data_IF_715690895872
#
_entry.id   IF_715690895872
#
_cell.length_a   1.000
_cell.length_b   1.000
_cell.length_c   1.000
_cell.angle_alpha   90.00
_cell.angle_beta   90.00
_cell.angle_gamma   90.00
#
_symmetry.space_group_name_H-M   'P 1'
#
loop_
_entity.id
_entity.type
_entity.pdbx_description
1 polymer ?
#
# COMPACT_ATOMS: atom_id res chain seq x y z
N UNK A 1 -15.88 15.27 7.94
CA UNK A 1 -15.08 13.77 7.81
C UNK A 1 -13.89 13.83 6.83
N UNK A 2 -12.63 13.80 7.37
CA UNK A 2 -11.25 14.02 6.48
C UNK A 2 -11.09 12.68 5.81
N UNK A 3 -11.60 12.84 4.57
CA UNK A 3 -11.17 11.21 3.80
C UNK A 3 -10.19 11.08 3.46
N UNK A 4 -9.88 9.69 3.81
CA UNK A 4 -8.65 9.06 2.91
C UNK A 4 -7.86 8.75 3.91
N UNK A 5 -7.99 8.09 5.48
CA UNK A 5 -6.87 7.90 6.13
C UNK A 5 -7.56 6.46 6.64
N UNK A 6 -6.65 4.99 6.54
CA UNK A 6 -7.35 4.15 6.84
C UNK A 6 -6.55 3.98 8.33
N UNK A 7 -7.22 3.81 9.26
CA UNK A 7 -7.28 3.12 10.79
C UNK A 7 -6.40 1.98 10.76
N UNK A 8 -5.38 2.04 11.79
CA UNK A 8 -4.28 1.05 11.86
C UNK A 8 -4.58 0.96 13.27
N UNK A 9 -4.85 -0.83 13.27
CA UNK A 9 -5.04 -1.21 15.00
C UNK A 9 -4.16 -2.49 15.11
N UNK A 10 -3.40 -2.69 16.09
CA UNK A 10 -2.75 -3.99 16.97
C UNK A 10 -3.80 -4.47 17.62
N UNK A 11 -3.91 -5.23 17.37
CA UNK A 11 -5.21 -6.05 17.93
C UNK A 11 -4.66 -7.66 18.35
N UNK A 12 -4.99 -8.44 19.40
CA UNK A 12 -5.01 -9.73 19.32
C UNK A 12 -5.84 -10.79 18.34
N UNK A 13 -5.34 -11.88 17.93
CA UNK A 13 -6.65 -12.60 17.01
C UNK A 13 -8.50 -12.08 17.24
N UNK A 14 -8.43 -12.28 18.88
CA UNK A 14 -10.05 -11.98 18.95
C UNK A 14 -10.30 -10.80 19.04
N UNK A 15 -9.59 -9.82 18.76
CA UNK A 15 -10.01 -8.64 18.18
C UNK A 15 -10.06 -8.57 16.84
N UNK A 16 -9.78 -9.21 16.34
CA UNK A 16 -9.78 -9.33 14.26
C UNK A 16 -10.81 -10.14 13.88
N UNK A 17 -11.19 -11.03 15.08
CA UNK A 17 -12.35 -11.89 14.64
C UNK A 17 -13.62 -10.97 14.72
N UNK A 18 -13.68 -10.52 16.13
CA UNK A 18 -14.49 -9.54 16.83
C UNK A 18 -15.29 -8.05 15.44
N UNK A 19 -13.78 -7.96 15.11
CA UNK A 19 -14.11 -7.12 13.61
C UNK A 19 -14.86 -7.70 12.84
N UNK A 20 -14.38 -8.57 11.88
CA UNK A 20 -15.03 -9.46 10.85
C UNK A 20 -16.48 -9.55 11.23
N UNK A 21 -16.27 -10.41 12.27
CA UNK A 21 -17.91 -10.60 12.75
C UNK A 21 -18.57 -9.10 12.79
N UNK A 22 -18.37 -8.23 12.69
CA UNK A 22 -19.33 -6.92 12.43
C UNK A 22 -19.51 -6.37 11.02
N UNK A 23 -18.70 -7.52 9.96
CA UNK A 23 -18.79 -7.11 9.22
C UNK A 23 -18.32 -5.79 8.81
N UNK A 24 -17.00 -4.94 9.41
CA UNK A 24 -16.60 -4.35 8.84
C UNK A 24 -15.28 -4.84 8.37
N UNK A 25 -14.95 -4.65 6.89
CA UNK A 25 -14.04 -4.76 5.92
C UNK A 25 -12.82 -4.32 6.37
N UNK A 26 -11.74 -5.04 6.65
CA UNK A 26 -10.69 -5.09 7.27
C UNK A 26 -9.69 -5.85 6.21
N UNK A 27 -8.22 -5.37 6.18
CA UNK A 27 -7.16 -6.19 6.25
C UNK A 27 -6.38 -6.48 7.18
N UNK A 28 -6.34 -7.99 8.17
CA UNK A 28 -5.44 -7.98 8.70
C UNK A 28 -4.15 -8.95 8.21
N UNK A 29 -2.86 -8.79 8.93
CA UNK A 29 -1.77 -9.15 8.63
C UNK A 29 -1.37 -9.82 9.81
N UNK A 30 -0.80 -11.00 10.02
CA UNK A 30 -0.01 -11.56 10.56
C UNK A 30 1.36 -11.41 10.56
N UNK A 31 1.80 -10.82 11.63
CA UNK A 31 3.92 -10.41 11.31
C UNK A 31 3.83 -11.71 12.34
N UNK A 32 4.98 -12.87 12.01
CA UNK A 32 5.73 -13.38 12.53
C UNK A 32 7.09 -13.54 12.62
N UNK A 33 7.69 -13.97 13.64
CA UNK A 33 9.18 -14.31 13.80
C UNK A 33 9.65 -14.76 12.70
N UNK A 34 10.99 -15.22 11.93
CA UNK A 34 11.70 -15.99 11.59
C UNK A 34 11.33 -17.49 12.63
N UNK A 35 11.77 -17.50 13.64
CA UNK A 35 11.82 -18.58 14.50
C UNK A 35 11.63 -18.21 15.90
N UNK A 36 11.08 -19.01 16.88
CA UNK A 36 11.22 -18.97 18.24
C UNK A 36 12.60 -18.51 18.67
N UNK A 37 13.53 -19.34 18.31
CA UNK A 37 15.03 -19.27 18.42
C UNK A 37 15.47 -17.80 18.37
N UNK A 38 15.25 -17.28 17.33
CA UNK A 38 15.68 -15.72 16.80
C UNK A 38 15.00 -14.69 17.96
N UNK A 39 13.72 -15.41 17.54
CA UNK A 39 12.83 -14.46 18.57
C UNK A 39 13.49 -14.04 19.88
N UNK A 40 13.87 -15.41 20.35
CA UNK A 40 14.63 -15.46 22.01
C UNK A 40 15.90 -14.52 22.05
N UNK A 41 16.69 -15.16 21.18
CA UNK A 41 17.76 -14.08 21.15
C UNK A 41 17.61 -12.39 20.91
N UNK A 42 16.79 -12.58 20.07
CA UNK A 42 16.30 -10.78 20.30
C UNK A 42 15.78 -10.37 21.36
N UNK A 43 15.37 -10.85 22.25
CA UNK A 43 14.57 -10.63 23.56
C UNK A 43 15.29 -10.58 24.46
N UNK A 44 16.66 -11.46 24.44
CA UNK A 44 17.73 -11.38 25.72
C UNK A 44 18.44 -10.37 24.88
N UNK A 45 18.74 -10.21 23.67
CA UNK A 45 19.66 -8.93 23.20
C UNK A 45 19.21 -7.56 23.32
N UNK A 46 18.04 -7.23 22.98
CA UNK A 46 17.45 -6.40 22.88
C UNK A 46 16.73 -5.60 23.83
N UNK A 47 16.00 -6.59 24.52
CA UNK A 47 15.16 -6.16 25.79
C UNK A 47 15.91 -6.52 27.22
N UNK A 48 15.55 -5.83 28.10
CA UNK A 48 16.65 -5.84 29.22
C UNK A 48 15.44 -6.90 30.30
N UNK A 49 15.24 -7.53 29.71
CA UNK A 49 14.04 -8.91 30.52
C UNK A 49 14.76 -9.89 31.38
N UNK A 50 13.77 -10.51 32.10
CA UNK A 50 14.33 -11.47 33.12
C UNK A 50 14.30 -13.24 32.22
N UNK A 51 14.56 -13.87 32.25
CA UNK A 51 14.59 -15.43 31.74
C UNK A 51 12.72 -15.68 32.02
N UNK A 52 12.67 -15.42 32.97
CA UNK A 52 10.77 -15.54 33.17
C UNK A 52 10.22 -15.01 32.38
N UNK A 53 10.35 -13.56 31.58
CA UNK A 53 9.70 -13.06 31.48
C UNK A 53 10.10 -13.19 29.88
N UNK A 54 10.88 -13.77 29.13
CA UNK A 54 11.23 -13.90 28.04
C UNK A 54 10.65 -15.13 27.73
N UNK A 55 10.76 -16.14 28.84
CA UNK A 55 9.64 -17.87 28.53
C UNK A 55 8.20 -17.45 28.38
N UNK A 56 7.70 -16.26 29.01
CA UNK A 56 5.84 -15.72 29.26
C UNK A 56 6.21 -15.42 27.62
N UNK A 57 6.94 -14.82 26.89
CA UNK A 57 6.77 -14.37 25.83
C UNK A 57 7.04 -15.29 24.84
N UNK A 58 7.83 -16.47 24.61
CA UNK A 58 7.76 -17.46 24.19
C UNK A 58 7.04 -18.18 23.55
N UNK A 59 6.31 -18.61 24.84
CA UNK A 59 5.24 -19.48 24.90
C UNK A 59 3.99 -18.83 24.57
N UNK A 60 3.23 -17.40 24.64
CA UNK A 60 2.75 -16.60 24.26
C UNK A 60 3.29 -16.82 22.65
N UNK A 61 4.22 -16.29 21.67
CA UNK A 61 4.04 -16.09 20.24
C UNK A 61 4.24 -17.32 19.72
N UNK A 62 4.60 -18.65 20.27
CA UNK A 62 3.99 -20.25 20.26
C UNK A 62 2.55 -20.42 19.59
N UNK A 63 2.21 -19.95 21.00
CA UNK A 63 0.31 -19.94 20.87
C UNK A 63 -0.29 -19.39 19.90
N UNK A 64 0.57 -17.92 19.72
CA UNK A 64 -0.25 -17.53 18.65
C UNK A 64 0.40 -17.70 17.45
N UNK A 65 1.59 -18.09 16.80
CA UNK A 65 1.89 -19.13 15.60
C UNK A 65 1.06 -20.29 15.09
N UNK A 66 0.69 -20.85 16.37
CA UNK A 66 -0.04 -21.86 16.03
C UNK A 66 -1.20 -21.75 15.67
N UNK A 67 -2.20 -20.83 16.51
CA UNK A 67 -3.53 -20.28 16.22
C UNK A 67 -3.60 -19.88 14.89
N UNK A 68 -2.53 -18.75 14.43
CA UNK A 68 -2.59 -18.45 13.20
C UNK A 68 -2.61 -19.24 11.75
N UNK A 69 -1.91 -20.44 12.38
CA UNK A 69 -1.39 -21.24 11.27
C UNK A 69 -2.36 -22.33 10.92
N UNK A 70 -3.69 -21.90 12.09
CA UNK A 70 -5.01 -22.90 11.59
C UNK A 70 -5.90 -22.04 11.39
N UNK A 71 -6.16 -20.88 11.38
CA UNK A 71 -7.14 -19.74 10.83
C UNK A 71 -6.83 -19.14 10.13
N UNK A 72 -8.25 -18.80 9.20
CA UNK A 72 -8.41 -18.06 8.44
C UNK A 72 -8.43 -16.75 8.32
N UNK A 73 -8.57 -16.28 9.93
CA UNK A 73 -8.69 -14.46 10.27
C UNK A 73 -7.51 -13.79 9.41
N UNK A 74 -6.41 -14.26 9.41
CA UNK A 74 -5.06 -13.33 8.99
C UNK A 74 -5.90 -13.40 7.15
N UNK A 75 -5.60 -12.23 6.30
CA UNK A 75 -5.25 -12.21 5.13
C UNK A 75 -3.93 -12.55 4.37
N UNK A 76 -3.62 -11.59 4.97
CA UNK A 76 -1.77 -12.40 4.87
C UNK A 76 -0.96 -13.03 6.04
N UNK A 77 0.35 -13.45 6.06
CA UNK A 77 0.99 -13.61 6.79
C UNK A 77 2.49 -13.28 6.83
N UNK A 78 3.05 -12.43 7.27
CA UNK A 78 4.65 -12.04 6.74
C UNK A 78 5.21 -12.40 8.25
N UNK A 79 6.71 -12.95 7.51
CA UNK A 79 8.13 -13.34 8.57
C UNK A 79 8.81 -12.06 8.33
N UNK A 80 8.93 -11.61 9.59
CA UNK A 80 9.50 -10.45 10.05
C UNK A 80 11.49 -10.64 10.55
N UNK A 81 12.04 -11.25 9.41
CA UNK A 81 13.38 -11.67 9.59
C UNK A 81 14.34 -10.38 9.33
N UNK A 82 14.12 -9.25 8.42
CA UNK A 82 14.58 -8.05 8.03
C UNK A 82 13.55 -6.67 8.06
N UNK A 83 13.77 -5.82 8.95
CA UNK A 83 12.79 -4.76 8.79
C UNK A 83 12.27 -4.23 7.68
N UNK A 84 13.61 -4.13 6.77
CA UNK A 84 13.11 -3.50 5.35
C UNK A 84 12.07 -4.53 4.42
N UNK A 85 12.95 -5.69 3.72
CA UNK A 85 12.39 -6.59 3.61
C UNK A 85 10.69 -6.82 4.01
N UNK A 86 10.56 -7.11 5.17
CA UNK A 86 9.33 -7.28 5.60
C UNK A 86 8.67 -6.07 5.60
N UNK A 87 8.57 -4.89 5.89
CA UNK A 87 8.48 -3.63 5.45
C UNK A 87 7.85 -3.49 3.39
N UNK A 88 8.67 -3.59 2.82
CA UNK A 88 8.26 -4.20 1.52
C UNK A 88 6.99 -4.97 0.92
N UNK A 89 7.60 -6.31 1.60
CA UNK A 89 6.54 -6.94 1.23
C UNK A 89 4.58 -6.55 2.05
N UNK A 90 4.63 -6.03 2.98
CA UNK A 90 3.62 -5.57 3.72
C UNK A 90 2.94 -4.25 2.60
N UNK A 91 4.24 -3.23 2.40
CA UNK A 91 3.86 -2.21 1.39
C UNK A 91 3.24 -2.94 0.21
N UNK A 92 3.92 -4.24 -0.67
CA UNK A 92 3.37 -4.72 -1.80
C UNK A 92 1.85 -5.23 -1.96
N UNK A 93 1.47 -6.31 -0.39
CA UNK A 93 0.32 -6.70 -0.06
C UNK A 93 -0.73 -5.97 -0.21
N UNK A 94 -0.48 -4.91 0.86
CA UNK A 94 -1.35 -3.78 1.00
C UNK A 94 -1.77 -2.71 -0.70
N UNK A 95 -0.80 -2.56 -1.44
CA UNK A 95 -1.12 -2.00 -2.82
C UNK A 95 -1.85 -3.17 -3.87
N UNK A 96 -1.68 -4.60 -3.66
CA UNK A 96 -2.41 -5.52 -4.50
C UNK A 96 -3.90 -5.55 -3.81
N UNK A 97 -4.07 -5.41 -2.50
CA UNK A 97 -5.25 -5.40 -1.95
C UNK A 97 -5.75 -4.29 -1.68
N UNK A 98 -5.69 -2.82 -1.98
CA UNK A 98 -6.50 -1.72 -1.89
C UNK A 98 -5.61 -1.02 -2.57
N UNK A 99 -5.61 -0.36 -3.93
CA UNK A 99 -4.95 0.26 -4.73
C UNK A 99 -5.62 1.39 -4.39
N UNK A 100 -6.65 1.42 -3.91
CA UNK A 100 -7.45 2.83 -3.97
C UNK A 100 -6.70 3.35 -2.68
N UNK A 101 -5.79 3.08 -1.64
CA UNK A 101 -5.20 3.28 -0.57
C UNK A 101 -3.48 3.53 -0.94
N UNK A 102 -2.97 2.61 -1.81
CA UNK A 102 -1.44 2.72 -1.89
C UNK A 102 -1.02 1.83 -3.29
N UNK A 103 -0.80 2.96 -4.02
CA UNK A 103 -0.61 2.14 -5.54
C UNK A 103 0.83 2.00 -5.44
N UNK A 104 0.90 0.41 -6.66
CA UNK A 104 2.00 0.38 -6.65
C UNK A 104 3.54 0.84 -7.07
N UNK A 105 4.28 0.56 -6.73
CA UNK A 105 5.81 1.41 -6.94
C UNK A 105 6.13 1.44 -8.56
N UNK A 106 5.47 0.50 -9.40
CA UNK A 106 5.84 0.47 -10.99
C UNK A 106 4.65 1.92 -11.23
N UNK A 107 3.43 2.05 -10.44
CA UNK A 107 2.62 2.82 -10.92
C UNK A 107 2.97 3.79 -10.37
N UNK A 108 3.20 4.04 -8.85
CA UNK A 108 4.16 4.93 -8.70
C UNK A 108 4.77 6.05 -9.34
N UNK A 109 6.27 4.97 -9.85
CA UNK A 109 6.68 5.29 -10.81
C UNK A 109 6.51 6.35 -11.84
N UNK A 110 5.52 5.34 -12.76
CA UNK A 110 5.20 5.51 -13.96
C UNK A 110 4.31 7.04 -13.87
N UNK A 111 3.34 6.92 -12.39
CA UNK A 111 3.15 8.93 -12.72
C UNK A 111 3.47 9.38 -12.18
N UNK A 112 4.89 8.92 -11.29
CA UNK A 112 5.77 10.44 -10.89
C UNK A 112 6.98 10.99 -12.33
N UNK A 113 6.95 9.73 -12.93
CA UNK A 113 7.34 9.67 -14.79
C UNK A 113 6.70 10.79 -15.49
N UNK A 114 5.55 11.00 -15.16
CA UNK A 114 4.64 11.46 -16.28
C UNK A 114 4.39 13.17 -15.52
N UNK A 115 4.60 12.99 -14.10
CA UNK A 115 4.01 14.54 -13.55
C UNK A 115 6.42 15.12 -13.49
N UNK A 116 7.06 14.07 -13.97
CA UNK A 116 8.51 14.70 -13.76
C UNK A 116 8.28 15.30 -15.32
N UNK A 117 7.81 14.62 -16.37
CA UNK A 117 7.91 14.68 -17.68
C UNK A 117 7.12 16.03 -17.55
N UNK A 118 5.98 16.27 -17.10
CA UNK A 118 4.86 17.37 -16.78
C UNK A 118 6.08 18.95 -16.37
N UNK A 119 6.95 18.91 -15.51
CA UNK A 119 7.63 19.53 -14.79
C UNK A 119 7.07 20.80 -14.16
N UNK A 120 7.50 21.53 -13.61
CA UNK A 120 7.16 22.29 -12.64
C UNK A 120 7.03 23.98 -14.10
N UNK A 121 5.92 24.35 -14.63
CA UNK A 121 6.00 25.16 -15.43
C UNK A 121 5.86 24.95 -17.43
N UNK A 122 5.89 23.89 -17.69
CA UNK A 122 5.60 23.47 -19.31
C UNK A 122 4.16 23.32 -19.44
N UNK A 123 3.76 24.82 -19.91
CA UNK A 123 2.13 24.35 -20.56
C UNK A 123 1.46 22.90 -20.90
N UNK A 124 0.74 22.06 -20.50
CA UNK A 124 0.55 21.17 -21.51
C UNK A 124 -0.04 21.26 -22.24
N UNK A 125 0.76 20.65 -23.80
CA UNK A 125 0.36 20.67 -25.14
C UNK A 125 -0.49 19.55 -25.43
N UNK A 126 -1.61 19.87 -25.71
CA UNK A 126 -2.40 19.11 -26.60
C UNK A 126 -1.92 18.65 -27.60
N UNK A 127 -1.71 17.61 -28.68
CA UNK A 127 -1.28 17.30 -29.68
C UNK A 127 -2.63 16.57 -30.22
N UNK A 128 -3.28 16.95 -31.72
CA UNK A 128 -4.29 15.99 -32.92
C UNK A 128 -3.53 15.43 -33.53
N UNK A 129 -3.44 14.54 -33.91
CA UNK A 129 -2.44 13.45 -35.21
C UNK A 129 -3.64 12.75 -35.61
N UNK A 130 -3.64 12.56 -36.67
CA UNK A 130 -4.54 11.30 -37.74
C UNK A 130 -4.05 11.69 -39.46
N UNK A 131 -5.01 10.74 -40.38
CA UNK A 131 -4.39 10.63 -41.31
C UNK A 131 -5.30 12.46 -42.13
N UNK A 132 -4.73 12.72 -43.47
CA UNK A 132 -5.16 13.83 -44.19
C UNK A 132 -6.79 13.66 -44.39
N UNK A 133 -7.44 14.97 -43.85
CA UNK A 133 -8.67 14.76 -43.77
C UNK A 133 -9.59 14.11 -43.13
N UNK A 134 -9.08 13.77 -41.81
CA UNK A 134 -10.21 12.82 -40.76
C UNK A 134 -10.73 13.79 -40.34
N UNK A 135 -10.75 15.05 -40.33
CA UNK A 135 -11.45 16.16 -40.07
C UNK A 135 -10.52 17.36 -38.58
N UNK A 136 -9.52 16.98 -38.83
CA UNK A 136 -8.28 17.26 -37.65
C UNK A 136 -8.82 18.96 -37.28
N UNK A 137 -8.72 20.13 -38.56
CA UNK A 137 -8.85 20.90 -38.98
C UNK A 137 -10.51 22.09 -38.34
N UNK A 138 -10.91 21.15 -38.51
CA UNK A 138 -12.65 21.23 -37.75
C UNK A 138 -12.55 21.03 -36.59
N UNK A 139 -12.05 19.83 -35.82
CA UNK A 139 -11.87 19.60 -34.24
C UNK A 139 -11.08 20.89 -33.85
N UNK A 140 -10.16 21.36 -34.20
CA UNK A 140 -8.90 22.13 -33.82
C UNK A 140 -10.14 23.88 -33.68
N UNK A 141 -10.16 23.86 -34.73
CA UNK A 141 -10.96 25.25 -34.88
C UNK A 141 -12.08 25.43 -33.93
N UNK A 142 -13.03 24.32 -33.70
CA UNK A 142 -14.24 24.39 -33.00
C UNK A 142 -13.95 24.33 -31.35
N UNK A 143 -12.44 23.72 -30.99
CA UNK A 143 -12.18 23.80 -29.71
C UNK A 143 -11.34 25.12 -29.25
N UNK A 144 -10.69 25.95 -30.46
CA UNK A 144 -10.42 26.97 -30.06
C UNK A 144 -11.33 28.27 -29.93
N UNK A 145 -12.57 28.12 -30.86
CA UNK A 145 -13.79 28.96 -30.62
C UNK A 145 -14.46 28.46 -29.45
N UNK A 146 -14.43 27.45 -28.50
CA UNK A 146 -15.38 27.29 -27.39
C UNK A 146 -14.64 27.63 -26.65
N UNK A 147 -13.41 27.17 -26.32
CA UNK A 147 -12.41 27.78 -25.16
C UNK A 147 -11.39 28.50 -25.30
N UNK A 148 -11.35 29.34 -26.01
CA UNK A 148 -10.41 30.61 -26.69
C UNK A 148 -9.18 31.04 -25.51
N UNK A 149 -9.75 30.75 -23.99
CA UNK A 149 -8.62 31.24 -22.87
C UNK A 149 -7.63 29.81 -22.36
N UNK A 150 -8.41 28.87 -23.25
CA UNK A 150 -7.45 27.28 -22.65
C UNK A 150 -6.71 27.18 -23.55
N UNK A 151 -7.35 27.28 -25.16
CA UNK A 151 -6.07 26.36 -26.24
C UNK A 151 -5.64 27.71 -27.35
N UNK A 152 -4.85 27.93 -27.53
CA UNK A 152 -4.54 28.23 -28.48
C UNK A 152 -3.38 27.80 -29.88
N UNK A 153 -3.82 28.32 -31.17
CA UNK A 153 -2.72 27.84 -31.95
C UNK A 153 -1.58 28.60 -32.01
N UNK A 154 -0.52 27.99 -32.51
CA UNK A 154 0.85 28.88 -32.31
C UNK A 154 0.72 28.91 -33.85
N UNK A 155 1.04 30.03 -34.30
CA UNK A 155 1.06 30.71 -35.40
C UNK A 155 2.90 30.66 -35.93
#
# INVERSE_FOLDING_TARGET
>A
MKRGRLPLLELEAEGVEAIKARGVECLAVFLAPPSLDLFSQRLHHWLSETDQEVAARLKLAAMQMAAASRSTTYDHTLVNDDLDAAYHQLKQFISHARPDILVSEEEQQALAALAKASGPGKQPILVITGPAHAGRESVVTQLVATFPDVFVVPT
#
